data_IF_259327501693
#
_entry.id   IF_259327501693
#
_cell.length_a   1.000
_cell.length_b   1.000
_cell.length_c   1.000
_cell.angle_alpha   90.00
_cell.angle_beta   90.00
_cell.angle_gamma   90.00
#
_symmetry.space_group_name_H-M   'P 1'
#
loop_
_entity.id
_entity.type
_entity.pdbx_description
1 polymer ?
#
# COMPACT_ATOMS: atom_id res chain seq x y z
N UNK A 1 27.72 -16.64 15.87
CA UNK A 1 27.70 -17.42 14.52
C UNK A 1 26.93 -16.57 13.73
N UNK A 2 26.92 -16.32 11.91
CA UNK A 2 26.62 -15.67 11.71
C UNK A 2 25.85 -16.36 10.93
N UNK A 3 24.79 -16.30 11.04
CA UNK A 3 23.31 -16.77 10.09
C UNK A 3 23.41 -16.25 8.92
N UNK A 4 24.11 -15.53 7.92
CA UNK A 4 24.36 -15.18 6.74
C UNK A 4 24.14 -15.94 5.66
N UNK A 5 23.06 -15.94 4.55
CA UNK A 5 22.71 -16.66 3.57
C UNK A 5 22.76 -15.87 2.61
N UNK A 6 23.57 -16.72 1.47
CA UNK A 6 23.91 -15.30 -0.02
C UNK A 6 22.66 -16.51 -1.01
N UNK A 7 21.75 -14.86 -0.77
CA UNK A 7 20.58 -16.32 -1.95
C UNK A 7 20.66 -15.76 -3.43
N UNK A 8 21.54 -14.67 -4.12
CA UNK A 8 22.00 -14.08 -5.47
C UNK A 8 22.84 -14.05 -5.83
N UNK A 9 24.13 -14.22 -5.96
CA UNK A 9 25.18 -13.64 -6.86
C UNK A 9 25.36 -13.15 -7.85
N UNK A 10 26.09 -12.36 -8.45
CA UNK A 10 26.28 -11.49 -9.68
C UNK A 10 27.03 -12.65 -10.29
N UNK A 11 27.16 -12.73 -11.92
CA UNK A 11 27.34 -13.28 -13.03
C UNK A 11 27.69 -12.32 -14.46
N UNK A 12 29.46 -11.99 -14.32
CA UNK A 12 29.65 -11.13 -15.88
C UNK A 12 29.41 -12.60 -16.74
N UNK A 13 29.71 -13.25 -16.46
CA UNK A 13 29.90 -14.35 -17.74
C UNK A 13 28.36 -15.67 -17.81
N UNK A 14 28.20 -16.25 -18.89
CA UNK A 14 27.26 -17.10 -19.44
C UNK A 14 28.01 -18.45 -19.20
N UNK A 15 28.13 -19.18 -18.23
CA UNK A 15 28.18 -20.64 -17.63
C UNK A 15 28.07 -20.99 -16.40
N UNK A 16 27.78 -22.32 -16.17
CA UNK A 16 27.23 -22.60 -15.25
C UNK A 16 28.18 -23.28 -13.38
N UNK A 17 29.44 -22.30 -14.02
CA UNK A 17 30.78 -22.08 -12.66
C UNK A 17 30.50 -20.89 -12.30
N UNK A 18 29.73 -20.08 -12.50
CA UNK A 18 29.51 -18.84 -11.31
C UNK A 18 29.00 -19.50 -9.87
N UNK A 19 30.11 -19.16 -8.64
CA UNK A 19 29.61 -19.34 -7.49
C UNK A 19 29.46 -18.25 -6.98
N UNK A 20 28.07 -18.34 -6.50
CA UNK A 20 27.43 -17.23 -6.01
C UNK A 20 27.84 -16.40 -5.22
N UNK A 21 28.60 -17.04 -4.21
CA UNK A 21 29.01 -16.67 -2.92
C UNK A 21 30.33 -15.96 -3.42
N UNK A 22 31.05 -15.89 -4.66
CA UNK A 22 32.03 -15.18 -5.43
C UNK A 22 31.83 -13.75 -5.19
N UNK A 23 30.91 -13.58 -5.41
CA UNK A 23 29.99 -12.24 -6.16
C UNK A 23 28.56 -11.71 -5.53
N UNK A 24 28.44 -12.30 -4.12
CA UNK A 24 27.45 -11.81 -3.40
C UNK A 24 26.78 -10.49 -3.71
N UNK A 25 25.62 -10.74 -4.38
CA UNK A 25 24.28 -9.52 -4.67
C UNK A 25 23.49 -9.57 -4.00
N UNK A 26 22.84 -10.68 -3.13
CA UNK A 26 21.65 -10.35 -2.60
C UNK A 26 22.24 -11.49 -1.03
N UNK A 27 22.44 -10.81 -0.05
CA UNK A 27 22.45 -11.62 1.19
C UNK A 27 21.79 -11.62 2.26
N UNK A 28 20.82 -12.70 3.10
CA UNK A 28 20.12 -12.92 4.13
C UNK A 28 20.61 -12.62 5.27
N UNK A 29 19.72 -12.38 6.34
CA UNK A 29 20.68 -12.55 7.74
C UNK A 29 19.19 -12.77 8.98
N UNK A 30 19.16 -13.69 9.30
CA UNK A 30 18.03 -13.68 10.02
C UNK A 30 18.34 -13.59 11.72
N UNK A 31 17.70 -12.00 11.94
CA UNK A 31 17.85 -11.62 13.36
C UNK A 31 16.48 -12.01 14.35
N UNK A 32 16.50 -12.85 15.28
CA UNK A 32 15.04 -13.11 15.91
C UNK A 32 13.94 -13.79 15.06
N UNK A 33 12.97 -12.62 15.47
CA UNK A 33 11.99 -13.30 14.46
C UNK A 33 11.58 -12.14 13.36
N UNK A 34 13.25 -11.30 12.63
CA UNK A 34 13.50 -10.68 11.63
C UNK A 34 13.99 -11.45 10.50
N UNK A 35 14.29 -10.62 9.65
CA UNK A 35 15.79 -10.70 8.83
C UNK A 35 16.15 -9.15 8.62
N UNK A 36 17.43 -9.14 8.08
CA UNK A 36 18.35 -8.30 7.41
C UNK A 36 18.53 -8.67 6.22
N UNK A 37 18.81 -7.58 5.13
CA UNK A 37 18.44 -7.79 3.48
C UNK A 37 19.57 -7.52 3.13
N UNK A 38 20.97 -7.53 2.69
CA UNK A 38 21.87 -6.50 2.21
C UNK A 38 21.88 -7.16 0.40
N UNK A 39 21.91 -5.93 0.13
CA UNK A 39 21.79 -6.04 -1.68
C UNK A 39 22.88 -5.34 -1.77
N UNK A 40 23.91 -5.93 -2.45
CA UNK A 40 25.41 -5.33 -3.08
C UNK A 40 25.25 -5.19 -4.42
N UNK A 41 24.38 -4.90 -5.31
CA UNK A 41 24.07 -4.52 -6.61
C UNK A 41 24.53 -3.19 -7.05
N UNK A 42 25.87 -3.16 -7.47
CA UNK A 42 26.70 -1.93 -7.82
C UNK A 42 26.16 -0.92 -9.04
N UNK A 43 25.03 -1.80 -9.90
CA UNK A 43 24.43 -0.74 -10.69
C UNK A 43 23.17 -0.44 -10.50
N UNK A 44 22.64 0.30 -11.07
CA UNK A 44 21.81 1.35 -10.89
C UNK A 44 20.30 1.08 -10.78
N UNK A 45 19.30 0.64 -9.45
CA UNK A 45 18.21 -0.19 -9.68
C UNK A 45 17.56 -0.13 -10.67
N UNK A 46 17.26 0.54 -11.72
CA UNK A 46 16.87 1.42 -13.13
C UNK A 46 17.47 0.18 -14.39
N UNK A 47 18.60 -0.33 -13.69
CA UNK A 47 19.04 -0.82 -15.09
C UNK A 47 18.63 -2.59 -15.49
N UNK A 48 18.49 -2.64 -17.13
CA UNK A 48 17.49 -3.40 -17.42
C UNK A 48 17.82 -4.55 -17.12
N UNK A 49 18.96 -5.47 -17.01
CA UNK A 49 19.52 -6.55 -16.59
C UNK A 49 19.04 -6.74 -14.77
N UNK A 50 18.36 -5.24 -13.95
CA UNK A 50 18.03 -5.99 -12.51
C UNK A 50 16.72 -5.25 -12.31
N UNK A 51 15.84 -5.19 -13.42
CA UNK A 51 14.89 -4.23 -13.22
C UNK A 51 14.14 -5.71 -12.24
N UNK A 52 13.55 -6.19 -13.23
CA UNK A 52 12.85 -7.48 -12.29
C UNK A 52 13.29 -7.83 -10.84
N UNK A 53 14.73 -7.98 -10.61
CA UNK A 53 15.25 -8.25 -9.39
C UNK A 53 14.38 -7.20 -8.01
N UNK A 54 15.00 -5.71 -8.66
CA UNK A 54 14.23 -4.61 -7.91
C UNK A 54 13.10 -5.10 -7.66
N UNK A 55 12.05 -5.47 -8.69
CA UNK A 55 10.85 -5.33 -8.49
C UNK A 55 10.44 -6.66 -7.65
N UNK A 56 11.03 -7.50 -7.79
CA UNK A 56 10.08 -8.79 -7.18
C UNK A 56 10.30 -8.76 -5.42
N UNK A 57 12.03 -7.76 -5.46
CA UNK A 57 12.74 -7.65 -3.84
C UNK A 57 11.53 -6.12 -3.24
N UNK A 58 11.30 -5.11 -4.28
CA UNK A 58 10.43 -4.45 -3.66
C UNK A 58 8.64 -5.02 -3.13
N UNK A 59 8.42 -6.22 -4.21
CA UNK A 59 7.08 -6.64 -3.84
C UNK A 59 7.01 -7.51 -2.32
N UNK A 60 8.64 -8.07 -2.20
CA UNK A 60 8.38 -9.31 -0.83
C UNK A 60 8.76 -7.76 0.43
N UNK A 61 9.38 -6.83 0.19
CA UNK A 61 9.30 -5.99 0.74
C UNK A 61 8.15 -5.46 1.44
N UNK A 62 7.16 -4.97 0.08
CA UNK A 62 5.99 -4.21 0.58
C UNK A 62 4.90 -5.57 0.71
N UNK A 63 5.12 -6.57 0.39
CA UNK A 63 4.40 -7.52 1.19
C UNK A 63 4.45 -8.03 2.90
N UNK A 64 5.82 -8.01 3.12
CA UNK A 64 6.27 -8.41 4.59
C UNK A 64 6.04 -6.76 5.25
N UNK A 65 5.63 -5.54 4.88
CA UNK A 65 5.16 -4.46 5.24
C UNK A 65 3.55 -4.13 5.41
N UNK A 66 2.94 -5.10 4.03
CA UNK A 66 1.93 -5.23 3.91
C UNK A 66 0.73 -5.68 5.47
N UNK A 67 0.42 -4.42 6.12
CA UNK A 67 -0.76 -4.42 7.32
C UNK A 67 -2.24 -5.02 6.32
N UNK A 68 -3.23 -4.67 6.90
CA UNK A 68 -4.25 -4.53 6.22
C UNK A 68 -4.29 -3.70 5.27
N UNK A 69 -3.81 -2.78 5.33
CA UNK A 69 -4.25 -1.70 3.99
C UNK A 69 -2.91 -1.95 3.20
N UNK A 70 -3.73 -2.42 1.56
CA UNK A 70 -3.27 -1.92 0.67
C UNK A 70 -3.55 -0.44 -0.51
N UNK A 71 -2.58 -0.27 -0.45
CA UNK A 71 -3.05 1.05 -2.05
C UNK A 71 -1.91 1.33 -3.12
N UNK A 72 -2.71 0.87 -4.20
CA UNK A 72 -2.00 0.92 -5.34
C UNK A 72 -2.03 2.21 -6.22
N UNK A 73 -1.67 2.91 -6.34
CA UNK A 73 -1.57 4.45 -6.94
C UNK A 73 -0.61 4.71 -8.13
N UNK A 74 -0.55 5.61 -9.15
CA UNK A 74 0.58 6.37 -9.74
C UNK A 74 1.08 7.48 -9.02
N UNK A 75 2.70 7.47 -9.27
CA UNK A 75 3.44 8.03 -8.49
C UNK A 75 3.57 9.57 -8.14
N UNK A 76 2.16 10.22 -9.17
CA UNK A 76 1.85 11.17 -8.80
C UNK A 76 0.58 11.66 -7.52
N UNK A 77 0.43 10.55 -7.28
CA UNK A 77 -0.94 10.17 -6.09
C UNK A 77 0.24 10.08 -4.48
N UNK A 78 -0.17 11.31 -3.45
CA UNK A 78 0.52 10.82 -2.44
C UNK A 78 -0.90 10.37 -1.20
N UNK A 79 0.10 9.49 -0.73
CA UNK A 79 -1.32 9.36 0.62
C UNK A 79 -0.13 8.69 1.71
N UNK A 80 -1.07 9.02 2.86
CA UNK A 80 -0.80 8.65 4.72
C UNK A 80 -1.96 7.98 5.16
N UNK A 81 -1.76 6.66 5.76
CA UNK A 81 -2.75 5.58 6.66
C UNK A 81 -2.36 6.77 8.03
N UNK A 82 -3.57 7.19 8.87
CA UNK A 82 -3.79 7.38 10.51
C UNK A 82 -4.87 6.65 11.03
N UNK A 83 -4.37 6.01 12.31
CA UNK A 83 -5.23 4.77 12.81
C UNK A 83 -5.78 6.03 13.95
N UNK A 84 -7.66 5.31 13.91
CA UNK A 84 -8.44 6.56 15.12
C UNK A 84 -8.79 5.20 15.83
N UNK A 85 -9.37 5.41 17.08
CA UNK A 85 -10.57 5.16 17.38
C UNK A 85 -11.56 4.51 16.70
N UNK A 86 -11.53 3.17 16.23
CA UNK A 86 -12.68 2.15 15.70
C UNK A 86 -12.78 2.57 14.52
N UNK A 87 -11.51 2.83 13.64
CA UNK A 87 -11.35 2.92 12.15
C UNK A 87 -9.90 3.53 11.64
N UNK A 88 -9.44 3.68 10.42
CA UNK A 88 -8.36 4.27 9.93
C UNK A 88 -8.65 5.00 8.70
N UNK A 89 -8.02 6.41 9.00
CA UNK A 89 -8.35 7.36 7.92
C UNK A 89 -7.03 6.99 6.53
N UNK A 90 -7.33 7.10 5.29
CA UNK A 90 -6.24 7.19 4.40
C UNK A 90 -6.87 8.69 3.46
N UNK A 91 -5.71 9.08 3.37
CA UNK A 91 -5.52 10.45 2.90
C UNK A 91 -5.09 10.31 1.42
N UNK A 92 -5.84 10.80 0.58
CA UNK A 92 -5.37 10.58 -1.12
C UNK A 92 -5.01 11.99 -1.52
N UNK A 93 -3.60 12.51 -2.10
CA UNK A 93 -3.57 13.81 -2.58
C UNK A 93 -3.29 13.56 -4.31
N UNK A 94 -3.75 13.56 -4.73
CA UNK A 94 -3.37 14.03 -6.24
C UNK A 94 -2.38 15.15 -6.87
N UNK A 95 -1.47 15.10 -6.70
CA UNK A 95 -0.25 16.03 -7.16
C UNK A 95 -0.05 16.30 -8.76
N UNK A 96 -0.80 15.94 -9.37
CA UNK A 96 -0.80 15.91 -10.61
C UNK A 96 -2.19 17.20 -11.09
N UNK A 97 -1.81 18.40 -11.77
CA UNK A 97 -2.31 19.43 -12.50
C UNK A 97 -3.54 18.98 -13.18
N UNK A 98 -3.40 18.45 -13.90
CA UNK A 98 -4.51 18.50 -14.80
C UNK A 98 -5.63 16.67 -15.22
N UNK A 99 -4.55 15.36 -14.63
CA UNK A 99 -5.57 14.69 -14.81
C UNK A 99 -5.90 14.12 -12.90
N UNK A 100 -7.03 13.65 -13.23
CA UNK A 100 -8.11 12.65 -12.42
C UNK A 100 -6.58 10.96 -12.45
N UNK A 101 -6.61 10.75 -10.66
CA UNK A 101 -5.87 9.56 -10.54
C UNK A 101 -6.69 8.45 -10.38
N UNK A 102 -6.86 7.43 -10.42
CA UNK A 102 -7.44 6.06 -9.98
C UNK A 102 -6.38 5.72 -9.07
N UNK A 103 -6.98 5.62 -7.79
CA UNK A 103 -6.41 4.55 -6.75
C UNK A 103 -7.57 3.29 -6.19
N UNK A 104 -6.21 2.35 -6.11
CA UNK A 104 -7.21 1.33 -5.78
C UNK A 104 -6.78 0.90 -4.22
N UNK A 105 -7.69 0.45 -3.09
CA UNK A 105 -7.26 0.80 -1.86
C UNK A 105 -8.01 -0.89 -1.52
N UNK A 106 -7.37 -1.50 -1.38
CA UNK A 106 -7.67 -2.96 -0.62
C UNK A 106 -7.56 -2.47 1.23
N UNK A 107 -9.01 -3.27 2.17
CA UNK A 107 -8.70 -3.18 3.30
C UNK A 107 -9.61 -4.20 3.83
N UNK A 108 -8.81 -5.29 4.56
CA UNK A 108 -9.19 -6.44 4.90
C UNK A 108 -9.80 -7.29 3.87
N UNK A 109 -11.43 -7.41 4.03
CA UNK A 109 -11.79 -8.42 3.15
C UNK A 109 -11.96 -7.71 2.12
N UNK A 110 -12.36 -6.06 2.17
CA UNK A 110 -12.69 -5.54 0.52
C UNK A 110 -11.44 -5.37 -0.13
N UNK A 111 -11.28 -6.00 -1.46
CA UNK A 111 -10.30 -6.20 -2.38
C UNK A 111 -10.42 -4.80 -3.21
N UNK A 112 -9.91 -3.91 -3.92
CA UNK A 112 -9.29 -3.21 -5.01
C UNK A 112 -10.45 -2.48 -4.99
N UNK A 113 -11.28 -1.49 -4.12
CA UNK A 113 -12.19 -0.28 -4.38
C UNK A 113 -11.24 0.43 -4.89
N UNK A 114 -11.90 1.42 -6.20
CA UNK A 114 -11.29 2.38 -6.83
C UNK A 114 -12.42 3.05 -6.62
N UNK A 115 -11.03 4.47 -6.20
CA UNK A 115 -11.68 5.22 -5.49
C UNK A 115 -10.94 6.85 -7.10
N UNK A 116 -11.27 7.57 -7.16
CA UNK A 116 -10.84 8.56 -8.11
C UNK A 116 -10.58 10.06 -7.60
N UNK A 117 -9.51 10.27 -7.49
CA UNK A 117 -8.94 11.90 -7.30
C UNK A 117 -8.77 12.65 -8.09
N UNK A 118 -9.33 13.53 -8.12
CA UNK A 118 -9.65 14.76 -9.10
C UNK A 118 -7.98 15.62 -9.00
N UNK A 119 -7.62 16.20 -10.29
CA UNK A 119 -6.49 16.89 -10.11
C UNK A 119 -6.13 18.25 -8.99
N UNK A 120 -5.25 18.13 -8.48
CA UNK A 120 -5.10 19.49 -7.40
C UNK A 120 -5.57 18.83 -6.01
N UNK A 121 -6.55 17.35 -6.50
CA UNK A 121 -8.05 17.37 -5.23
C UNK A 121 -7.25 16.90 -3.94
N UNK A 122 -7.46 16.73 -2.50
CA UNK A 122 -7.42 15.39 -1.41
C UNK A 122 -8.85 14.97 -1.40
N UNK A 123 -8.80 13.57 -1.25
CA UNK A 123 -9.72 12.73 -1.06
C UNK A 123 -9.41 11.90 0.69
N UNK A 124 -10.49 11.79 1.23
CA UNK A 124 -10.76 11.53 2.19
C UNK A 124 -11.06 9.58 2.03
N UNK A 125 -10.58 8.77 2.61
CA UNK A 125 -11.25 7.81 3.09
C UNK A 125 -11.54 6.87 4.14
N UNK A 126 -12.23 6.56 4.62
CA UNK A 126 -12.33 6.11 6.31
C UNK A 126 -13.07 4.74 5.98
N UNK A 127 -12.04 3.94 7.36
CA UNK A 127 -11.64 2.34 6.55
C UNK A 127 -11.87 1.63 8.32
N UNK A 128 -12.51 0.30 8.35
CA UNK A 128 -13.03 -0.48 9.38
C UNK A 128 -12.81 -1.38 8.85
N UNK A 129 -13.26 -2.92 9.57
CA UNK A 129 -13.32 -4.30 9.22
C UNK A 129 -14.81 -4.37 8.63
N UNK A 130 -15.63 -3.15 8.59
CA UNK A 130 -16.85 -3.45 7.92
C UNK A 130 -16.91 -3.05 6.39
N UNK A 131 -15.86 -2.28 6.41
CA UNK A 131 -15.70 -1.67 4.62
C UNK A 131 -15.54 0.04 4.53
N UNK A 132 -15.46 0.54 3.57
CA UNK A 132 -15.11 1.96 3.32
C UNK A 132 -15.44 2.78 2.82
N UNK A 133 -15.78 3.94 3.30
CA UNK A 133 -16.54 4.94 3.15
C UNK A 133 -15.55 6.42 2.55
N UNK A 134 -15.82 6.82 1.86
CA UNK A 134 -15.42 7.95 1.27
C UNK A 134 -16.60 9.03 0.66
N UNK A 135 -16.68 10.26 1.45
CA UNK A 135 -17.48 11.81 1.09
C UNK A 135 -16.73 12.57 0.00
N UNK A 136 -17.79 12.87 -0.81
CA UNK A 136 -17.13 13.75 -1.55
C UNK A 136 -16.34 14.88 -1.49
N UNK A 137 -16.72 15.53 -0.57
CA UNK A 137 -16.10 16.66 0.49
C UNK A 137 -15.40 16.61 1.01
N UNK A 138 -13.97 16.59 1.42
CA UNK A 138 -12.96 16.23 2.21
C UNK A 138 -12.87 16.73 3.63
N UNK A 139 -13.53 18.11 3.84
CA UNK A 139 -14.35 18.94 5.04
C UNK A 139 -15.28 18.08 5.74
N UNK A 140 -15.83 17.27 5.22
CA UNK A 140 -16.79 16.42 6.12
C UNK A 140 -16.18 15.42 6.89
N UNK A 141 -15.96 15.85 8.02
CA UNK A 141 -15.02 14.44 8.92
C UNK A 141 -15.58 13.04 9.48
N UNK A 142 -15.62 12.29 9.17
CA UNK A 142 -16.59 11.46 9.79
C UNK A 142 -15.52 10.92 10.76
N UNK A 143 -16.30 11.21 12.54
CA UNK A 143 -15.74 10.77 13.40
C UNK A 143 -15.68 8.91 14.33
N UNK A 144 -16.98 8.67 13.48
CA UNK A 144 -17.19 7.12 13.78
C UNK A 144 -18.02 6.82 12.54
N UNK A 145 -17.37 5.89 11.87
CA UNK A 145 -17.99 4.22 11.58
C UNK A 145 -18.37 3.31 12.15
N UNK A 146 -19.60 2.86 12.16
CA UNK A 146 -20.07 1.58 12.22
C UNK A 146 -20.85 1.20 11.05
N UNK A 147 -21.61 -0.04 11.18
CA UNK A 147 -21.82 -0.90 9.97
C UNK A 147 -23.56 -1.69 10.78
N UNK A 148 -24.62 -1.48 10.01
CA UNK A 148 -25.75 -2.41 9.81
C UNK A 148 -25.91 -3.12 8.50
N UNK A 149 -25.41 -4.28 8.11
CA UNK A 149 -24.90 -4.90 7.66
C UNK A 149 -24.00 -4.05 6.17
N UNK A 150 -25.08 -4.27 4.98
CA UNK A 150 -24.25 -3.26 4.07
C UNK A 150 -24.27 -1.97 3.95
N UNK A 151 -24.89 -1.32 4.97
CA UNK A 151 -25.42 0.67 5.18
C UNK A 151 -23.99 0.72 6.58
N UNK A 152 -23.68 2.01 6.15
CA UNK A 152 -23.06 2.64 7.14
C UNK A 152 -23.58 2.89 7.93
N UNK A 153 -23.52 2.63 9.28
CA UNK A 153 -23.68 4.17 10.77
C UNK A 153 -22.82 4.97 10.53
N UNK A 154 -23.04 6.50 10.25
CA UNK A 154 -21.71 7.54 10.53
C UNK A 154 -22.29 8.58 11.33
N UNK A 155 -20.68 9.12 12.54
CA UNK A 155 -21.36 10.31 12.51
C UNK A 155 -20.52 11.00 12.22
N UNK A 156 -20.37 12.26 12.30
CA UNK A 156 -19.70 13.69 11.94
C UNK A 156 -19.50 14.41 12.87
N UNK A 157 -18.36 15.27 12.42
CA UNK A 157 -17.74 16.16 13.43
C UNK A 157 -18.98 17.66 13.20
N UNK A 158 -19.13 18.27 13.78
CA UNK A 158 -19.92 18.92 14.28
C UNK A 158 -21.25 19.42 13.70
N UNK A 159 -21.57 20.45 13.31
CA UNK A 159 -23.26 20.45 12.13
C UNK A 159 -23.00 19.72 11.54
N UNK A 160 -21.95 19.00 10.43
CA UNK A 160 -21.11 18.29 9.22
C UNK A 160 -22.90 17.52 8.99
N UNK A 161 -23.65 17.53 8.00
CA UNK A 161 -25.10 16.74 7.50
C UNK A 161 -24.24 16.00 6.69
N UNK A 162 -24.87 14.87 6.45
CA UNK A 162 -24.29 13.52 5.66
C UNK A 162 -24.04 14.22 4.52
N UNK A 163 -23.02 14.11 3.82
CA UNK A 163 -22.86 14.30 2.23
C UNK A 163 -24.17 14.15 1.45
N UNK A 164 -24.28 14.60 0.67
CA UNK A 164 -25.15 15.03 -0.80
C UNK A 164 -24.56 13.28 -1.44
N UNK A 165 -23.39 13.24 -1.25
CA UNK A 165 -22.86 11.96 -2.72
C UNK A 165 -21.50 11.57 -1.68
N UNK A 166 -21.63 10.36 -1.65
CA UNK A 166 -20.87 9.56 -0.60
C UNK A 166 -20.75 8.30 -0.97
N UNK A 167 -18.77 8.01 -1.25
CA UNK A 167 -18.73 6.42 -2.07
C UNK A 167 -18.52 5.65 -0.98
N UNK A 168 -19.46 4.41 -1.14
CA UNK A 168 -19.47 3.35 -0.25
C UNK A 168 -19.15 1.98 -0.12
N UNK A 169 -18.56 1.59 0.15
CA UNK A 169 -17.54 -0.18 -0.42
C UNK A 169 -18.12 -1.21 0.66
N UNK A 170 -18.96 -1.58 1.09
CA UNK A 170 -18.97 -2.53 1.92
C UNK A 170 -17.82 -3.90 1.85
N UNK A 171 -17.62 -4.24 2.94
CA UNK A 171 -17.26 -5.43 3.42
C UNK A 171 -18.05 -6.66 2.71
N UNK A 172 -17.12 -7.55 1.82
CA UNK A 172 -17.90 -8.50 0.97
C UNK A 172 -18.25 -9.46 2.65
N UNK A 173 -19.28 -10.47 3.02
CA UNK A 173 -20.08 -10.88 4.07
C UNK A 173 -19.14 -11.93 3.42
N UNK A 174 -18.07 -12.92 3.54
CA UNK A 174 -18.68 -14.50 3.33
C UNK A 174 -19.40 -14.87 4.28
N UNK A 175 -20.44 -16.08 3.81
CA UNK A 175 -20.62 -16.87 4.99
C UNK A 175 -20.01 -18.02 5.67
#
# INVERSE_FOLDING_TARGET
MTTAEVLAGGSDRYGDSARIESDPILTVNRLGRGQTILLNATAYPAHFGLRRFYTDLLGVVAEAQAGDVEVLCGDRVRYAVYPEPGMEILYLLNTHPDCAQEVRVSHGSVRRAVFSVAPGALRVVYMNAGGLVSPEDPAVRVVKLDWDGPRPILQFHGDACAPDRMDVVPATLHP
#
